data_IF_198384171735
#
_entry.id   IF_198384171735
#
_cell.length_a   1.000
_cell.length_b   1.000
_cell.length_c   1.000
_cell.angle_alpha   90.00
_cell.angle_beta   90.00
_cell.angle_gamma   90.00
#
_symmetry.space_group_name_H-M   'P 1'
#
loop_
_entity.id
_entity.type
_entity.pdbx_description
1 polymer ?
#
# COMPACT_ATOMS: atom_id res chain seq x y z
N UNK A 1 -14.00 34.76 7.05
CA UNK A 1 -15.39 34.81 6.48
C UNK A 1 -16.07 33.97 5.71
N UNK A 2 -17.35 33.59 6.00
CA UNK A 2 -17.96 32.37 5.00
C UNK A 2 -18.17 32.79 3.91
N UNK A 3 -17.70 32.28 2.61
CA UNK A 3 -17.88 31.63 1.77
C UNK A 3 -20.15 31.36 1.68
N UNK A 4 -20.39 32.21 0.78
CA UNK A 4 -22.07 32.14 0.73
C UNK A 4 -22.26 30.29 0.31
N UNK A 5 -23.29 29.76 0.35
CA UNK A 5 -23.71 28.96 0.05
C UNK A 5 -23.54 28.17 -1.25
N UNK A 6 -24.06 29.51 -2.29
CA UNK A 6 -23.83 29.50 -3.99
C UNK A 6 -22.41 29.38 -4.38
N UNK A 7 -21.41 29.70 -3.56
CA UNK A 7 -20.39 29.66 -3.89
C UNK A 7 -19.64 28.29 -3.48
N UNK A 8 -20.34 27.90 -2.84
CA UNK A 8 -19.66 26.21 -2.28
C UNK A 8 -20.48 25.40 -2.87
N UNK A 9 -21.63 25.71 -3.52
CA UNK A 9 -22.50 24.59 -4.31
C UNK A 9 -22.22 25.09 -5.98
N UNK A 10 -21.10 26.20 -6.55
CA UNK A 10 -20.95 26.13 -7.76
C UNK A 10 -18.86 25.45 -7.64
N UNK A 11 -18.57 26.00 -6.48
CA UNK A 11 -17.56 25.33 -6.41
C UNK A 11 -17.39 23.38 -6.54
N UNK A 12 -18.53 23.07 -5.84
CA UNK A 12 -18.68 21.52 -6.18
C UNK A 12 -19.28 21.15 -7.51
N UNK A 13 -20.15 21.79 -7.94
CA UNK A 13 -20.02 21.43 -9.20
C UNK A 13 -19.22 22.15 -10.68
N UNK A 14 -18.09 22.66 -10.01
CA UNK A 14 -16.94 22.69 -10.85
C UNK A 14 -16.08 21.97 -11.12
N UNK A 15 -15.70 21.25 -9.35
CA UNK A 15 -15.05 20.19 -8.90
C UNK A 15 -15.75 18.82 -9.76
N UNK A 16 -16.89 18.55 -10.10
CA UNK A 16 -17.71 17.47 -10.12
C UNK A 16 -17.38 17.58 -12.09
N UNK A 17 -17.87 18.57 -12.31
CA UNK A 17 -17.32 18.35 -14.17
C UNK A 17 -15.92 18.66 -14.41
N UNK A 18 -15.14 19.15 -13.54
CA UNK A 18 -13.82 18.87 -13.82
C UNK A 18 -13.34 17.26 -13.62
N UNK A 19 -13.91 16.82 -12.09
CA UNK A 19 -13.74 15.44 -12.26
C UNK A 19 -14.14 14.56 -13.51
N UNK A 20 -15.62 14.80 -13.39
CA UNK A 20 -16.38 13.55 -14.58
C UNK A 20 -15.60 13.61 -16.10
N UNK A 21 -14.82 14.90 -16.69
CA UNK A 21 -14.44 15.12 -17.94
C UNK A 21 -12.86 14.76 -17.92
N UNK A 22 -12.10 14.80 -16.82
CA UNK A 22 -10.69 14.28 -16.66
C UNK A 22 -10.85 12.26 -15.84
N UNK A 23 -11.94 12.13 -15.85
CA UNK A 23 -12.15 10.67 -15.44
C UNK A 23 -12.55 9.86 -16.35
N UNK A 24 -13.37 10.31 -17.51
CA UNK A 24 -13.65 9.85 -18.55
C UNK A 24 -12.38 9.57 -19.70
N UNK A 25 -12.05 10.49 -19.80
CA UNK A 25 -10.81 10.63 -20.91
C UNK A 25 -9.59 9.69 -19.78
N UNK A 26 -9.70 10.27 -18.74
CA UNK A 26 -8.87 9.11 -17.62
C UNK A 26 -8.51 8.13 -17.45
N UNK A 27 -9.97 7.59 -17.66
CA UNK A 27 -10.59 5.84 -17.72
C UNK A 27 -9.66 6.02 -18.91
N UNK A 28 -10.04 6.03 -19.95
CA UNK A 28 -9.61 5.63 -21.31
C UNK A 28 -8.08 5.74 -21.60
N UNK A 29 -7.62 6.59 -20.77
CA UNK A 29 -5.94 6.49 -21.10
C UNK A 29 -5.69 5.19 -19.87
N UNK A 30 -5.95 5.57 -18.60
CA UNK A 30 -5.40 4.44 -17.73
C UNK A 30 -5.42 3.14 -18.19
N UNK A 31 -6.80 2.60 -19.12
CA UNK A 31 -7.45 1.70 -19.81
C UNK A 31 -5.91 1.16 -21.25
N UNK A 32 -5.46 2.59 -21.45
CA UNK A 32 -4.70 2.31 -22.83
C UNK A 32 -3.42 1.83 -22.15
N UNK A 33 -2.91 2.25 -20.65
CA UNK A 33 -1.53 1.73 -20.02
C UNK A 33 -1.10 0.82 -19.36
N UNK A 34 -2.19 0.83 -18.43
CA UNK A 34 -1.98 -0.78 -17.29
C UNK A 34 -3.53 -1.13 -17.36
N UNK A 35 -4.15 -2.28 -16.99
CA UNK A 35 -5.52 -2.68 -16.19
C UNK A 35 -5.60 -2.60 -14.77
N UNK A 36 -5.66 -1.62 -14.95
CA UNK A 36 -5.70 -1.63 -12.73
C UNK A 36 -6.71 -2.25 -12.71
N UNK A 37 -7.01 -3.62 -11.78
CA UNK A 37 -8.40 -3.82 -11.87
C UNK A 37 -9.52 -3.31 -10.95
N UNK A 38 -10.02 -2.25 -11.61
CA UNK A 38 -11.28 -2.09 -10.90
C UNK A 38 -12.53 -2.72 -10.94
N UNK A 39 -12.72 -3.78 -10.08
CA UNK A 39 -13.76 -4.58 -9.60
C UNK A 39 -14.74 -2.88 -9.24
N UNK A 40 -15.82 -2.80 -10.30
CA UNK A 40 -16.65 -2.19 -10.00
C UNK A 40 -16.74 -0.30 -10.36
N UNK A 41 -15.44 0.29 -10.87
CA UNK A 41 -14.96 1.36 -11.37
C UNK A 41 -14.68 2.16 -10.03
N UNK A 42 -13.74 1.11 -9.11
CA UNK A 42 -12.76 1.18 -7.98
C UNK A 42 -11.58 1.33 -8.11
N UNK A 43 -10.88 2.05 -8.07
CA UNK A 43 -9.50 1.81 -8.60
C UNK A 43 -8.93 1.67 -6.85
N UNK A 44 -7.95 0.39 -6.62
CA UNK A 44 -7.37 -0.47 -5.87
C UNK A 44 -6.15 0.77 -5.65
N UNK A 45 -5.44 0.28 -4.60
CA UNK A 45 -4.57 0.76 -4.40
C UNK A 45 -3.48 -0.18 -4.86
N UNK A 46 -2.18 0.42 -5.18
CA UNK A 46 -0.91 -0.07 -5.32
C UNK A 46 -0.16 -0.51 -4.25
N UNK A 47 0.44 -1.59 -4.23
CA UNK A 47 0.76 -2.62 -2.77
C UNK A 47 2.54 -3.17 -3.82
N UNK A 48 3.53 -2.88 -3.14
CA UNK A 48 4.65 -4.24 -3.45
C UNK A 48 4.44 -4.79 -2.18
N UNK A 49 4.30 -6.04 -2.58
CA UNK A 49 3.91 -7.74 -1.88
C UNK A 49 4.40 -8.44 -2.09
N UNK A 50 5.24 -9.41 -1.25
CA UNK A 50 5.58 -10.60 -1.42
C UNK A 50 4.63 -11.71 -0.81
N UNK A 51 4.49 -12.79 -1.40
CA UNK A 51 3.72 -14.16 -1.21
C UNK A 51 4.41 -14.48 -0.03
N UNK A 52 3.61 -14.93 1.31
CA UNK A 52 4.16 -15.34 2.14
C UNK A 52 3.86 -17.06 2.26
N UNK A 53 5.27 -18.17 2.43
CA UNK A 53 4.73 -19.44 2.68
C UNK A 53 5.13 -19.70 4.28
N UNK A 54 4.16 -20.09 4.95
CA UNK A 54 4.35 -20.57 6.49
C UNK A 54 3.82 -21.70 6.32
N UNK A 55 4.07 -22.80 7.24
CA UNK A 55 3.13 -23.66 7.86
C UNK A 55 2.01 -23.64 7.74
N UNK A 56 0.65 -23.70 6.47
CA UNK A 56 -0.14 -23.81 6.49
C UNK A 56 -1.00 -24.59 7.95
N UNK A 57 -0.78 -25.29 8.62
CA UNK A 57 -1.31 -26.17 9.64
C UNK A 57 -0.79 -25.50 11.17
N UNK A 58 0.28 -24.65 10.97
CA UNK A 58 0.45 -23.63 12.41
C UNK A 58 -0.39 -22.97 12.51
N UNK A 59 -0.46 -22.01 11.66
CA UNK A 59 -1.30 -20.59 10.89
C UNK A 59 -2.96 -21.29 11.26
N UNK A 60 -3.04 -22.20 10.70
CA UNK A 60 -4.58 -22.84 11.15
C UNK A 60 -5.22 -22.58 12.49
N UNK A 61 -3.77 -23.38 13.38
CA UNK A 61 -3.79 -23.63 14.86
C UNK A 61 -3.83 -22.43 15.32
N UNK A 62 -2.82 -21.69 15.15
CA UNK A 62 -2.76 -20.11 15.75
C UNK A 62 -3.86 -19.07 15.48
N UNK A 63 -4.53 -19.26 14.30
CA UNK A 63 -5.82 -18.00 13.92
C UNK A 63 -7.00 -19.39 14.92
N UNK A 64 -7.04 -20.60 15.05
CA UNK A 64 -7.89 -21.27 15.82
C UNK A 64 -8.23 -20.96 17.12
N UNK A 65 -7.35 -20.59 18.07
CA UNK A 65 -6.59 -20.35 19.44
C UNK A 65 -7.14 -18.75 19.59
N UNK A 66 -6.62 -17.67 18.63
CA UNK A 66 -7.36 -16.75 18.61
C UNK A 66 -8.88 -16.53 18.90
N UNK A 67 -9.57 -16.70 17.45
CA UNK A 67 -10.85 -17.02 17.55
C UNK A 67 -11.74 -17.62 18.75
N UNK A 68 -10.90 -18.86 19.11
CA UNK A 68 -11.36 -19.06 20.38
C UNK A 68 -11.10 -18.13 21.83
N UNK A 69 -10.24 -17.97 21.48
CA UNK A 69 -10.01 -16.96 22.88
C UNK A 69 -10.78 -15.33 22.51
N UNK A 70 -10.94 -15.04 21.76
CA UNK A 70 -11.38 -13.35 21.07
C UNK A 70 -12.82 -13.63 20.23
N UNK A 71 -13.49 -13.36 21.04
CA UNK A 71 -14.86 -13.85 20.32
C UNK A 71 -15.12 -12.66 18.96
N UNK A 72 -14.69 -11.63 18.92
CA UNK A 72 -14.80 -10.77 17.71
C UNK A 72 -13.74 -10.77 17.20
N UNK A 73 -12.26 -11.49 17.02
CA UNK A 73 -11.53 -12.13 16.50
C UNK A 73 -11.89 -12.29 14.72
N UNK A 74 -11.50 -11.51 13.57
CA UNK A 74 -11.85 -12.10 12.01
C UNK A 74 -10.78 -12.71 11.56
N UNK A 75 -10.39 -14.21 11.48
CA UNK A 75 -9.30 -14.54 10.70
C UNK A 75 -8.70 -13.69 9.04
N UNK A 76 -7.65 -13.91 8.88
CA UNK A 76 -7.35 -13.44 7.22
C UNK A 76 -7.58 -15.02 6.54
N UNK A 77 -8.54 -14.54 5.73
CA UNK A 77 -7.88 -16.04 4.89
C UNK A 77 -6.55 -15.94 4.47
N UNK A 78 -5.94 -17.51 4.50
CA UNK A 78 -4.34 -17.86 4.61
C UNK A 78 -3.96 -17.65 2.78
N UNK A 79 -5.21 -17.88 2.02
CA UNK A 79 -4.51 -17.42 0.44
C UNK A 79 -4.22 -15.75 0.34
N UNK A 80 -4.48 -15.05 1.38
CA UNK A 80 -4.53 -13.44 1.16
C UNK A 80 -3.33 -12.89 2.42
N UNK A 81 -2.57 -14.13 2.61
CA UNK A 81 -1.63 -13.23 4.01
C UNK A 81 -0.27 -13.27 3.26
N UNK A 82 0.03 -12.17 2.85
CA UNK A 82 0.99 -11.51 2.33
C UNK A 82 2.29 -10.66 3.36
N UNK A 83 3.18 -10.11 2.39
CA UNK A 83 4.28 -9.45 3.32
C UNK A 83 3.80 -8.18 2.25
N UNK A 84 3.97 -6.94 2.91
CA UNK A 84 3.71 -5.56 2.40
C UNK A 84 5.18 -4.57 2.24
N UNK A 85 5.96 -4.37 1.31
CA UNK A 85 7.29 -4.04 1.19
C UNK A 85 6.68 -2.29 1.17
N UNK A 86 5.69 -1.88 0.55
CA UNK A 86 5.68 -0.17 0.35
C UNK A 86 4.51 -0.30 -0.16
N UNK A 87 3.77 0.86 -0.12
CA UNK A 87 2.15 1.31 -0.04
C UNK A 87 2.63 2.50 -1.27
N UNK A 88 1.70 2.68 -2.02
CA UNK A 88 1.48 3.48 -3.67
C UNK A 88 0.63 4.22 -3.83
N UNK A 89 -0.37 4.15 -2.68
CA UNK A 89 -1.70 4.86 -3.18
C UNK A 89 -3.02 4.64 -4.44
N UNK A 90 -3.42 5.05 -4.33
CA UNK A 90 -4.40 5.33 -5.75
C UNK A 90 -3.65 6.33 -6.71
N UNK A 91 -3.49 5.74 -8.16
CA UNK A 91 -2.79 6.38 -8.90
C UNK A 91 -3.62 7.73 -9.12
N UNK A 92 -4.81 7.63 -9.67
CA UNK A 92 -5.93 8.82 -9.44
C UNK A 92 -5.24 10.05 -8.36
N UNK A 93 -5.29 10.00 -7.49
CA UNK A 93 -5.04 10.38 -5.97
C UNK A 93 -3.86 11.02 -5.50
N UNK A 94 -2.72 10.11 -6.24
CA UNK A 94 -1.39 10.44 -6.29
C UNK A 94 -1.23 11.49 -7.66
N UNK A 95 -1.56 11.12 -8.60
CA UNK A 95 -1.52 12.50 -9.82
C UNK A 95 -2.08 13.76 -9.40
N UNK A 96 -3.34 13.99 -8.58
CA UNK A 96 -4.22 14.90 -8.13
C UNK A 96 -3.36 15.93 -7.37
N UNK A 97 -2.57 15.14 -5.87
CA UNK A 97 -1.45 15.56 -5.24
C UNK A 97 -0.65 15.66 -5.78
N UNK A 98 0.09 15.24 -6.39
CA UNK A 98 1.28 15.25 -6.85
C UNK A 98 0.57 17.21 -7.94
N UNK A 99 0.05 17.02 -9.00
CA UNK A 99 -0.61 18.40 -9.69
C UNK A 99 -0.15 19.93 -8.57
N UNK A 100 -0.72 19.34 -7.26
CA UNK A 100 -0.24 20.61 -6.59
C UNK A 100 0.59 21.64 -6.15
N UNK A 101 1.85 20.52 -6.11
CA UNK A 101 2.96 20.63 -6.01
C UNK A 101 4.07 20.96 -7.12
N UNK A 102 3.72 19.92 -8.47
CA UNK A 102 4.01 20.39 -9.91
C UNK A 102 2.51 20.78 -11.06
N UNK A 103 2.13 22.13 -10.81
CA UNK A 103 1.13 22.28 -11.50
C UNK A 103 1.46 21.98 -13.16
N UNK A 104 2.27 21.88 -13.66
CA UNK A 104 2.81 21.64 -14.95
C UNK A 104 3.49 20.10 -15.46
N UNK A 105 2.73 19.64 -13.99
CA UNK A 105 2.59 17.84 -14.46
C UNK A 105 1.33 17.44 -15.41
N UNK A 106 1.97 16.37 -16.43
CA UNK A 106 0.96 16.08 -17.52
C UNK A 106 0.76 14.79 -16.74
N UNK A 107 -0.26 14.21 -17.54
CA UNK A 107 -0.55 12.63 -17.17
C UNK A 107 -0.09 11.39 -17.96
N UNK A 108 0.27 12.17 -19.05
CA UNK A 108 1.35 11.62 -20.04
C UNK A 108 2.70 11.10 -18.95
N UNK A 109 3.11 12.08 -18.95
CA UNK A 109 4.33 12.58 -18.05
C UNK A 109 4.31 11.20 -16.89
N UNK A 110 3.20 11.62 -15.94
CA UNK A 110 3.36 10.45 -14.75
C UNK A 110 3.21 8.91 -15.13
N UNK A 111 2.16 9.26 -16.26
CA UNK A 111 2.01 7.61 -16.36
C UNK A 111 3.12 6.87 -17.10
N UNK A 112 4.22 7.82 -17.29
CA UNK A 112 5.31 7.02 -17.88
C UNK A 112 6.02 6.55 -16.82
N UNK A 113 6.28 7.83 -15.94
CA UNK A 113 6.96 7.72 -14.66
C UNK A 113 6.66 6.46 -13.78
N UNK A 114 5.12 6.29 -13.62
CA UNK A 114 4.38 5.44 -12.73
C UNK A 114 4.80 3.88 -13.65
N UNK A 115 4.53 3.81 -14.42
CA UNK A 115 4.98 2.63 -15.45
C UNK A 115 6.70 1.74 -15.51
N UNK A 116 7.47 3.03 -14.86
CA UNK A 116 9.09 2.41 -15.01
C UNK A 116 8.83 2.55 -13.42
N UNK A 117 8.52 3.45 -12.60
CA UNK A 117 8.22 2.84 -10.90
C UNK A 117 7.91 1.37 -11.03
N UNK A 118 6.82 1.24 -11.48
CA UNK A 118 6.28 -0.38 -11.09
C UNK A 118 7.17 -1.49 -11.90
N UNK A 119 7.99 -1.28 -12.78
CA UNK A 119 9.13 -1.58 -13.50
C UNK A 119 10.16 -2.11 -12.51
N UNK A 120 10.41 -0.97 -11.98
CA UNK A 120 11.54 -0.63 -10.80
C UNK A 120 11.55 -1.96 -9.76
N UNK A 121 10.09 -1.82 -8.88
CA UNK A 121 9.51 -2.16 -7.78
C UNK A 121 9.53 -3.82 -7.65
N UNK A 122 9.08 -4.39 -8.98
CA UNK A 122 8.70 -5.93 -9.01
C UNK A 122 10.10 -6.98 -8.88
N UNK A 123 11.36 -5.60 -8.77
CA UNK A 123 12.77 -6.41 -8.71
C UNK A 123 13.64 -6.24 -7.60
N UNK A 124 12.85 -5.79 -6.63
CA UNK A 124 13.20 -5.61 -5.36
C UNK A 124 13.48 -6.78 -5.01
N UNK A 125 12.82 -8.07 -4.93
CA UNK A 125 12.89 -9.53 -4.06
C UNK A 125 12.48 -9.96 -5.42
N UNK A 126 14.01 -10.70 -5.78
CA UNK A 126 13.59 -11.77 -7.46
C UNK A 126 14.10 -13.10 -6.60
N UNK A 127 14.40 -13.33 -5.64
CA UNK A 127 14.56 -15.02 -5.27
C UNK A 127 13.81 -15.30 -4.12
N UNK A 128 13.16 -16.72 -4.04
CA UNK A 128 12.42 -16.58 -2.62
C UNK A 128 13.84 -16.85 -1.42
N UNK A 129 13.25 -16.36 -0.33
CA UNK A 129 14.35 -15.90 0.53
C UNK A 129 13.92 -16.62 2.14
N UNK A 130 14.35 -17.36 2.35
CA UNK A 130 14.02 -17.51 4.21
C UNK A 130 14.13 -16.61 5.34
N UNK A 131 13.05 -16.22 5.88
CA UNK A 131 13.42 -15.38 7.31
C UNK A 131 12.34 -16.41 8.13
N UNK A 132 12.56 -16.00 9.66
CA UNK A 132 11.90 -15.76 10.75
C UNK A 132 11.17 -14.79 11.40
N UNK A 133 9.76 -15.56 12.04
CA UNK A 133 8.64 -14.62 12.36
C UNK A 133 9.35 -14.48 14.17
N UNK A 134 9.30 -13.41 15.04
CA UNK A 134 9.51 -13.23 16.14
C UNK A 134 8.63 -12.97 17.06
N UNK A 135 7.23 -12.49 16.85
CA UNK A 135 6.45 -12.10 17.99
C UNK A 135 5.17 -12.10 17.55
N UNK A 136 4.13 -12.32 18.51
CA UNK A 136 2.86 -11.80 17.57
C UNK A 136 1.92 -10.90 18.93
N UNK A 137 1.79 -9.54 17.75
CA UNK A 137 1.45 -8.53 18.34
C UNK A 137 0.42 -7.83 17.87
N UNK A 138 -0.24 -6.89 18.91
CA UNK A 138 -1.79 -5.97 18.50
C UNK A 138 -1.08 -4.96 18.06
N UNK A 139 -1.87 -4.29 16.93
CA UNK A 139 -1.53 -2.98 16.70
C UNK A 139 -2.85 -2.26 17.20
N UNK A 140 -2.64 -0.84 17.27
CA UNK A 140 -3.40 0.03 17.53
C UNK A 140 -4.68 0.08 16.50
N UNK A 141 -4.48 -0.79 15.16
CA UNK A 141 -5.82 -0.36 14.19
C UNK A 141 -6.37 -1.86 14.33
N UNK A 142 -6.66 -2.68 15.67
CA UNK A 142 -6.72 -3.92 15.74
C UNK A 142 -6.15 -5.00 14.97
N UNK A 143 -5.49 -4.48 14.61
CA UNK A 143 -4.74 -6.14 13.35
C UNK A 143 -3.93 -7.13 14.74
N UNK A 144 -4.29 -8.01 14.33
CA UNK A 144 -3.21 -9.40 15.16
C UNK A 144 -2.13 -9.65 13.99
N UNK A 145 -1.12 -9.70 14.62
CA UNK A 145 0.09 -9.41 13.36
C UNK A 145 1.23 -10.48 13.79
N UNK A 146 2.14 -11.21 13.16
CA UNK A 146 3.04 -11.78 12.91
C UNK A 146 4.23 -11.25 12.54
N UNK A 147 4.90 -10.43 13.35
CA UNK A 147 5.85 -9.71 13.18
C UNK A 147 6.94 -10.87 12.46
N UNK A 148 8.16 -10.22 11.35
CA UNK A 148 9.16 -10.82 10.89
C UNK A 148 10.36 -10.27 11.06
N UNK A 149 11.35 -11.16 11.27
CA UNK A 149 12.59 -10.92 11.65
C UNK A 149 13.21 -9.93 10.22
N UNK A 150 13.69 -8.37 10.29
CA UNK A 150 13.82 -7.18 9.41
C UNK A 150 14.91 -7.98 8.13
N UNK A 151 15.73 -8.71 8.37
CA UNK A 151 17.40 -9.02 7.98
C UNK A 151 17.16 -8.10 6.33
N UNK A 152 17.05 -9.17 5.75
CA UNK A 152 17.30 -9.02 4.00
C UNK A 152 15.89 -7.72 3.86
N UNK A 153 14.74 -7.41 4.57
CA UNK A 153 13.60 -7.42 4.25
C UNK A 153 13.71 -5.46 4.82
N UNK A 154 14.58 -5.09 5.71
CA UNK A 154 14.85 -3.84 6.03
C UNK A 154 15.59 -3.31 4.58
N UNK A 155 16.43 -4.05 3.64
CA UNK A 155 17.00 -3.65 2.51
C UNK A 155 16.19 -3.63 1.26
N UNK A 156 14.88 -4.23 1.20
CA UNK A 156 13.96 -4.55 0.61
C UNK A 156 13.15 -3.31 0.32
N UNK A 157 12.61 -2.96 1.52
CA UNK A 157 11.83 -1.60 2.21
C UNK A 157 12.98 -0.45 1.69
N UNK A 158 14.00 -0.45 2.19
CA UNK A 158 14.57 0.88 1.60
C UNK A 158 14.99 1.06 -0.27
N UNK A 159 14.82 -0.23 -1.21
CA UNK A 159 15.00 -0.31 -2.20
C UNK A 159 13.73 0.64 -2.60
N UNK A 160 12.93 0.21 -2.08
CA UNK A 160 11.51 0.58 -2.43
C UNK A 160 11.21 1.90 -2.23
N UNK A 161 11.58 2.89 -1.31
CA UNK A 161 11.38 3.87 -1.09
C UNK A 161 12.73 4.83 -1.55
N UNK A 162 14.14 4.53 -1.89
CA UNK A 162 14.83 5.24 -3.07
C UNK A 162 14.19 5.12 -4.52
N UNK A 163 13.42 4.02 -4.82
CA UNK A 163 12.86 3.66 -6.26
C UNK A 163 11.75 5.19 -6.07
N UNK A 164 10.65 5.07 -5.02
CA UNK A 164 9.52 6.06 -4.76
C UNK A 164 10.39 7.70 -4.65
N UNK A 165 11.64 8.08 -4.13
CA UNK A 165 12.65 9.00 -4.41
C UNK A 165 12.51 9.32 -5.63
N UNK A 166 13.50 8.70 -6.67
CA UNK A 166 13.20 9.12 -8.12
C UNK A 166 12.38 9.49 -8.65
N UNK A 167 10.82 8.13 -8.28
CA UNK A 167 9.64 8.90 -9.00
C UNK A 167 9.06 9.65 -8.69
N UNK A 168 9.40 10.52 -7.43
CA UNK A 168 9.04 11.79 -7.33
C UNK A 168 9.27 13.24 -8.09
N UNK A 169 10.60 13.09 -7.95
CA UNK A 169 11.85 13.76 -8.50
C UNK A 169 11.24 13.45 -9.98
N UNK A 170 11.22 12.73 -10.83
CA UNK A 170 11.06 12.58 -12.11
C UNK A 170 9.94 13.00 -12.39
N UNK A 171 8.71 13.38 -11.85
CA UNK A 171 7.10 14.11 -11.43
C UNK A 171 7.78 15.47 -11.34
N UNK A 172 8.92 15.71 -11.05
CA UNK A 172 9.26 17.36 -10.48
C UNK A 172 9.29 17.63 -9.45
N UNK A 173 9.06 16.98 -8.48
CA UNK A 173 9.20 17.31 -6.93
C UNK A 173 10.31 17.31 -6.34
N UNK A 174 10.75 18.69 -6.23
CA UNK A 174 12.21 19.71 -6.21
C UNK A 174 12.62 18.45 -4.61
N UNK A 175 12.14 18.71 -3.44
CA UNK A 175 12.09 18.05 -2.19
C UNK A 175 11.26 16.52 -1.97
N UNK A 176 11.88 15.25 -3.09
CA UNK A 176 11.10 14.25 -2.34
C UNK A 176 10.88 13.38 -1.46
N UNK A 177 12.01 14.08 -0.28
CA UNK A 177 11.56 13.08 1.08
C UNK A 177 10.96 14.56 2.39
N UNK A 178 11.05 15.73 1.78
CA UNK A 178 9.65 16.40 2.50
C UNK A 178 8.55 16.21 2.57
N UNK A 179 8.59 16.34 1.07
CA UNK A 179 7.22 15.99 0.72
C UNK A 179 6.32 14.28 1.17
N UNK A 180 7.63 13.70 1.35
CA UNK A 180 6.63 12.36 1.84
C UNK A 180 6.64 12.32 3.41
N UNK A 181 7.49 13.11 3.89
CA UNK A 181 7.22 13.65 5.22
C UNK A 181 5.91 14.68 5.61
N UNK A 182 5.72 15.23 4.82
CA UNK A 182 4.30 16.04 4.59
C UNK A 182 3.17 15.43 4.65
N UNK A 183 3.47 14.42 3.75
CA UNK A 183 2.07 13.66 3.71
C UNK A 183 1.60 12.95 5.34
N UNK A 184 0.52 13.10 5.70
CA UNK A 184 0.36 13.10 6.85
C UNK A 184 -0.23 11.47 7.21
N UNK A 185 -0.02 10.58 8.04
CA UNK A 185 -0.27 8.88 8.29
C UNK A 185 -1.73 9.15 8.93
N UNK A 186 -2.03 10.10 8.83
CA UNK A 186 -3.53 9.78 9.19
C UNK A 186 -4.65 9.98 8.52
N UNK A 187 -4.83 10.73 7.46
CA UNK A 187 -5.94 11.07 6.38
C UNK A 187 -6.09 10.74 4.74
N UNK A 188 -4.67 10.77 4.18
CA UNK A 188 -4.68 10.31 2.94
C UNK A 188 -4.82 8.87 2.25
N UNK A 189 -5.49 8.94 1.40
CA UNK A 189 -5.48 7.99 0.12
C UNK A 189 -3.82 7.48 -0.35
N UNK A 190 -2.99 8.35 0.10
CA UNK A 190 -1.37 8.18 -0.32
C UNK A 190 -1.30 7.68 1.37
N UNK A 191 -0.33 6.34 1.15
CA UNK A 191 0.64 5.94 1.87
C UNK A 191 1.81 5.50 1.28
N UNK A 192 3.01 6.48 1.34
CA UNK A 192 4.22 5.91 0.92
C UNK A 192 5.00 5.23 2.86
N UNK A 193 5.03 4.30 2.57
CA UNK A 193 5.10 3.98 3.72
C UNK A 193 6.81 3.83 4.18
N UNK A 194 7.69 4.85 5.21
CA UNK A 194 9.30 4.98 5.08
C UNK A 194 9.58 3.63 6.11
N UNK A 195 10.63 3.17 5.13
CA UNK A 195 10.89 1.84 6.36
C UNK A 195 11.15 2.14 7.32
N UNK A 196 11.85 2.93 7.75
CA UNK A 196 12.38 3.19 9.31
C UNK A 196 11.16 3.04 10.17
N UNK A 197 9.92 3.52 10.24
CA UNK A 197 8.75 3.16 11.23
C UNK A 197 7.82 1.82 10.89
N UNK A 198 7.68 0.97 10.27
CA UNK A 198 7.04 0.33 9.81
C UNK A 198 7.45 -0.92 10.18
N UNK A 199 7.31 -2.16 11.50
CA UNK A 199 7.55 -3.09 12.11
C UNK A 199 6.95 -4.00 10.62
N UNK A 200 8.28 -4.97 9.68
CA UNK A 200 7.45 -5.69 9.30
C UNK A 200 6.66 -7.12 9.53
N UNK A 201 5.68 -7.26 8.91
CA UNK A 201 4.70 -7.89 9.73
C UNK A 201 3.44 -8.74 8.45
N UNK A 202 2.71 -9.39 8.80
CA UNK A 202 2.01 -10.70 8.16
C UNK A 202 0.50 -10.16 9.08
N UNK A 203 -0.22 -9.53 9.16
CA UNK A 203 -1.76 -9.52 9.43
C UNK A 203 -2.11 -11.22 9.46
N UNK A 204 -2.31 -11.80 10.20
CA UNK A 204 -2.98 -12.67 11.14
C UNK A 204 -4.76 -12.61 10.86
N UNK A 205 -5.01 -11.48 10.88
CA UNK A 205 -6.60 -10.95 11.00
C UNK A 205 -6.36 -9.62 12.27
N UNK A 206 -8.14 -9.77 12.57
CA UNK A 206 -8.44 -8.23 13.34
C UNK A 206 -9.14 -8.78 14.43
N UNK A 207 -9.04 -7.37 15.12
CA UNK A 207 -10.19 -7.45 16.58
C UNK A 207 -10.96 -5.81 16.27
N UNK A 208 -12.16 -6.06 17.17
CA UNK A 208 -12.43 -4.68 17.35
C UNK A 208 -11.74 -3.99 18.58
N UNK A 209 -12.24 -2.97 18.96
CA UNK A 209 -11.04 -1.71 19.61
C UNK A 209 -11.08 -2.22 21.08
N UNK A 210 -11.23 -3.21 21.46
CA UNK A 210 -11.22 -3.41 22.69
C UNK A 210 -10.36 -4.47 23.29
N UNK A 211 -9.87 -5.59 22.48
CA UNK A 211 -9.13 -6.88 22.96
C UNK A 211 -7.88 -6.30 23.28
N UNK A 212 -7.02 -6.83 23.98
CA UNK A 212 -5.83 -6.76 24.60
C UNK A 212 -5.14 -8.43 24.18
N UNK A 213 -4.19 -8.28 23.41
CA UNK A 213 -3.03 -9.45 22.92
C UNK A 213 -2.21 -9.40 24.05
N UNK A 214 -1.77 -10.71 24.49
CA UNK A 214 -0.66 -10.37 25.05
C UNK A 214 0.27 -10.62 24.32
N UNK A 215 1.63 -10.13 24.05
CA UNK A 215 2.36 -10.48 22.97
C UNK A 215 3.45 -11.71 23.62
N UNK A 216 3.44 -12.56 22.21
CA UNK A 216 3.99 -13.82 22.80
C UNK A 216 5.37 -14.11 21.32
N UNK A 217 6.51 -14.61 22.05
CA UNK A 217 7.40 -14.44 21.03
C UNK A 217 7.19 -15.66 20.34
N UNK A 218 7.60 -15.80 18.70
CA UNK A 218 7.47 -17.30 18.18
C UNK A 218 8.86 -17.07 17.32
N UNK A 219 8.79 -18.18 16.71
CA UNK A 219 9.84 -18.80 16.25
C UNK A 219 9.53 -20.00 14.79
N UNK A 220 8.79 -19.05 13.87
CA UNK A 220 8.36 -20.22 13.12
C UNK A 220 8.98 -19.92 11.47
N UNK A 221 9.76 -21.09 10.95
CA UNK A 221 10.37 -20.64 9.58
C UNK A 221 9.07 -19.90 8.42
N UNK A 222 9.62 -18.84 7.82
CA UNK A 222 8.96 -18.22 6.62
C UNK A 222 9.78 -17.88 5.34
N UNK A 223 9.02 -18.67 4.47
CA UNK A 223 9.23 -18.11 2.83
C UNK A 223 8.70 -17.17 2.58
N UNK A 224 9.65 -16.45 1.51
CA UNK A 224 8.89 -15.19 1.37
C UNK A 224 9.43 -15.26 -0.27
N UNK A 225 7.96 -15.25 -1.32
CA UNK A 225 8.70 -15.41 -2.64
C UNK A 225 8.97 -13.94 -3.35
N UNK A 226 9.59 -14.05 -4.59
CA UNK A 226 9.79 -12.61 -5.21
C UNK A 226 8.79 -11.86 -4.79
N UNK A 227 9.05 -10.27 -5.20
CA UNK A 227 8.03 -9.20 -5.13
C UNK A 227 7.13 -9.14 -5.82
N UNK A 228 5.99 -8.60 -6.15
CA UNK A 228 5.18 -8.30 -7.32
C UNK A 228 4.35 -7.01 -6.50
N UNK A 229 3.65 -6.35 -8.02
CA UNK A 229 2.61 -5.59 -7.41
C UNK A 229 1.20 -5.91 -7.55
N UNK A 230 0.09 -5.96 -6.42
CA UNK A 230 -0.68 -6.15 -6.26
C UNK A 230 -1.62 -5.04 -7.13
N UNK A 231 -2.98 -5.27 -7.33
CA UNK A 231 -3.87 -4.66 -7.94
C UNK A 231 -3.52 -4.21 -9.35
N UNK A 232 -1.95 -4.23 -10.27
CA UNK A 232 -1.62 -3.83 -11.27
C UNK A 232 -1.63 -4.65 -12.73
N UNK A 233 -2.27 -4.98 -13.65
CA UNK A 233 -2.03 -6.37 -14.37
C UNK A 233 -1.56 -5.60 -15.54
N UNK A 234 -0.22 -5.99 -15.95
CA UNK A 234 1.05 -5.46 -17.31
C UNK A 234 -0.11 -5.74 -18.30
N UNK A 235 -0.08 -5.23 -19.69
CA UNK A 235 -0.48 -5.29 -20.85
C UNK A 235 0.42 -6.18 -21.53
N UNK A 236 0.29 -7.79 -21.55
CA UNK A 236 0.61 -8.22 -22.49
C UNK A 236 0.80 -8.16 -23.76
#
# INVERSE_FOLDING_TARGET
>A
MYRSRRERILAKNFYVCLYTNCMENYKQTIEKGFNIETKEGVQKRLTVECKVSVDHTFLQQMQTELSEKYEDFSPTTLDDIHLTLGHFGKPDHLFEELKQVVPNLSLDTFTTNLDELLGAVEHVVTENLGTTSEEIKLFDSGAVVLTISEGFLHTAKQKVYDITLKFLKKNGVQDPEAYLQSCSFDTSDLYFLVPERAETHITLGWTKGHTTITNKKVSVPVQISPSYIRNAKRRE
#
